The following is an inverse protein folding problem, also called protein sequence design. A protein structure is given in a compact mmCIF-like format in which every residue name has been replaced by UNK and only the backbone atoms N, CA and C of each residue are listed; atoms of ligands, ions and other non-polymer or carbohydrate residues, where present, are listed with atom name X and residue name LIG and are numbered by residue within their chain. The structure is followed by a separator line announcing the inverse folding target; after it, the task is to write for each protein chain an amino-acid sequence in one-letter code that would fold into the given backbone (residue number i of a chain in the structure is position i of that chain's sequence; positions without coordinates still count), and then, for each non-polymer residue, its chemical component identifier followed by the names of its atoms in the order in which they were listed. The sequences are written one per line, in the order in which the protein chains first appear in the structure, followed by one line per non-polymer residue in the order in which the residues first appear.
data_IF_786986022045
#
_entry.id   IF_786986022045
#
_cell.length_a   1.000
_cell.length_b   1.000
_cell.length_c   1.000
_cell.angle_alpha   90.00
_cell.angle_beta   90.00
_cell.angle_gamma   90.00
#
_symmetry.space_group_name_H-M   'P 1'
#
loop_
_entity.id
_entity.type
_entity.pdbx_description
1 polymer ?
#
# COMPACT_ATOMS: atom_id res chain seq x y z
N UNK A 1 15.62 15.90 9.61
CA UNK A 1 16.25 15.37 10.97
C UNK A 1 18.11 14.62 10.70
N UNK A 2 18.20 15.03 10.24
CA UNK A 2 20.09 14.30 9.51
C UNK A 2 19.89 12.75 9.17
N UNK A 3 19.22 11.86 9.38
CA UNK A 3 19.04 10.47 9.49
C UNK A 3 19.94 9.97 7.93
N UNK A 4 19.82 10.76 6.89
CA UNK A 4 20.21 10.32 5.54
C UNK A 4 19.54 9.55 4.81
N UNK A 5 20.10 9.03 3.89
CA UNK A 5 18.91 7.97 2.93
C UNK A 5 19.48 6.15 3.22
N UNK A 6 18.51 5.26 2.95
CA UNK A 6 17.34 5.16 3.43
C UNK A 6 17.05 5.39 4.39
N UNK A 7 16.08 6.66 5.22
CA UNK A 7 15.71 6.75 6.29
C UNK A 7 14.87 5.83 7.34
N UNK A 8 14.03 4.83 6.31
CA UNK A 8 12.81 4.10 7.12
C UNK A 8 13.01 3.33 7.89
N UNK A 9 14.79 2.04 7.64
CA UNK A 9 15.21 1.45 8.71
C UNK A 9 15.76 2.21 9.82
N UNK A 10 16.22 3.34 9.32
CA UNK A 10 17.01 4.09 10.90
C UNK A 10 15.50 4.66 11.73
N UNK A 11 14.76 5.20 11.34
CA UNK A 11 13.21 5.54 11.78
C UNK A 11 13.03 4.43 12.76
N UNK A 12 12.77 3.35 12.20
CA UNK A 12 12.04 2.07 12.70
C UNK A 12 13.08 1.53 13.91
N UNK A 13 14.70 1.32 13.70
CA UNK A 13 15.49 1.45 15.15
C UNK A 13 15.43 2.52 15.79
N UNK A 14 15.40 3.68 15.69
CA UNK A 14 15.58 4.66 16.91
C UNK A 14 13.92 4.82 17.43
N UNK A 15 13.06 4.06 16.71
CA UNK A 15 11.23 4.01 16.79
C UNK A 15 11.41 3.17 18.44
N UNK A 16 12.39 1.82 18.75
CA UNK A 16 12.28 0.74 19.85
C UNK A 16 12.73 1.57 20.61
N UNK A 17 13.21 2.42 21.19
CA UNK A 17 13.73 3.61 22.33
C UNK A 17 12.97 4.57 22.64
N UNK A 18 11.72 5.36 22.06
CA UNK A 18 11.12 6.03 21.74
C UNK A 18 9.81 6.25 22.49
N UNK A 19 9.08 7.41 22.88
CA UNK A 19 8.06 7.25 23.65
C UNK A 19 6.90 8.33 22.70
N UNK A 20 5.81 8.31 22.78
CA UNK A 20 4.89 8.50 21.96
C UNK A 20 4.60 10.31 22.54
N UNK A 21 4.58 10.96 21.22
CA UNK A 21 4.16 12.88 21.05
C UNK A 21 3.68 12.92 20.37
N UNK A 22 2.25 13.32 20.82
CA UNK A 22 1.18 13.98 20.13
C UNK A 22 1.60 14.41 18.74
N UNK A 23 1.16 13.74 17.16
CA UNK A 23 1.20 13.94 15.96
C UNK A 23 0.10 14.53 15.70
N UNK A 24 -0.10 15.04 14.36
CA UNK A 24 -1.49 15.10 13.90
C UNK A 24 -2.54 13.48 13.00
N UNK A 25 -2.85 13.09 13.53
CA UNK A 25 -3.40 12.32 12.64
C UNK A 25 -4.69 12.73 11.81
N UNK A 26 -4.34 12.41 10.16
CA UNK A 26 -5.24 12.57 8.98
C UNK A 26 -5.74 11.52 8.41
N UNK A 27 -6.65 11.18 8.16
CA UNK A 27 -7.58 9.99 7.80
C UNK A 27 -8.92 10.85 7.27
N UNK A 28 -9.61 11.08 6.30
CA UNK A 28 -10.73 11.49 5.55
C UNK A 28 -11.32 10.13 4.83
N UNK A 29 -12.06 9.65 5.62
CA UNK A 29 -12.83 8.50 4.41
C UNK A 29 -11.67 7.21 4.93
N UNK A 30 -11.59 7.06 3.19
CA UNK A 30 -10.39 6.53 2.40
C UNK A 30 -8.82 6.73 2.14
N UNK A 31 -9.11 8.18 2.20
CA UNK A 31 -7.78 9.13 1.73
C UNK A 31 -6.80 9.01 2.99
N UNK A 32 -5.68 9.32 3.05
CA UNK A 32 -5.03 9.64 4.05
C UNK A 32 -3.97 10.69 3.32
N UNK A 33 -2.88 11.32 4.67
CA UNK A 33 -2.07 12.42 3.73
C UNK A 33 -0.84 12.24 4.82
N UNK A 34 0.25 12.42 4.63
CA UNK A 34 1.61 12.05 5.33
C UNK A 34 2.05 13.70 4.89
N UNK A 35 1.85 14.62 3.81
CA UNK A 35 2.60 15.73 4.45
C UNK A 35 2.58 16.54 5.59
N UNK A 36 1.22 16.83 6.17
CA UNK A 36 1.29 17.25 7.08
C UNK A 36 1.58 17.01 8.64
N UNK A 37 1.67 15.19 8.39
CA UNK A 37 2.42 14.89 9.45
C UNK A 37 3.82 14.74 9.48
N UNK A 38 4.11 14.68 8.13
CA UNK A 38 6.16 15.22 8.06
C UNK A 38 6.46 16.62 8.66
N UNK A 39 5.55 17.60 8.14
CA UNK A 39 6.08 18.52 8.36
C UNK A 39 5.52 18.87 10.38
N UNK A 40 4.71 18.34 10.85
CA UNK A 40 4.77 18.40 12.54
C UNK A 40 5.77 17.66 13.21
N UNK A 41 6.26 16.35 12.85
CA UNK A 41 7.36 15.80 13.27
C UNK A 41 8.55 16.10 13.05
N UNK A 42 9.25 17.05 11.61
CA UNK A 42 10.36 17.87 11.53
C UNK A 42 9.96 19.33 12.87
N UNK A 43 9.20 19.98 12.71
CA UNK A 43 8.93 20.86 14.17
C UNK A 43 8.65 20.53 15.06
N UNK A 44 8.21 18.91 15.51
CA UNK A 44 8.47 18.63 16.78
C UNK A 44 9.94 18.77 16.97
N UNK A 45 10.79 17.83 16.06
CA UNK A 45 11.92 17.62 16.38
C UNK A 45 13.48 18.90 16.68
N UNK A 46 13.20 20.19 16.02
CA UNK A 46 13.54 21.02 15.67
C UNK A 46 13.01 21.95 16.69
N UNK A 47 12.06 21.71 18.11
CA UNK A 47 11.56 22.72 18.99
C UNK A 47 12.03 21.17 20.50
N UNK A 48 13.29 20.66 20.33
CA UNK A 48 14.02 19.99 20.58
C UNK A 48 13.06 18.78 21.30
N UNK A 49 12.41 18.20 21.02
CA UNK A 49 11.87 16.77 21.27
C UNK A 49 12.78 15.75 20.94
N UNK A 50 13.45 14.70 21.72
CA UNK A 50 14.09 13.83 21.42
C UNK A 50 14.20 12.91 19.75
N UNK A 51 14.67 12.79 18.97
CA UNK A 51 14.69 12.52 17.86
C UNK A 51 13.87 11.00 17.83
N UNK A 52 14.46 9.93 19.03
CA UNK A 52 14.20 8.76 19.20
C UNK A 52 12.25 8.84 19.26
N UNK A 53 11.88 10.11 20.00
CA UNK A 53 10.32 10.30 20.47
C UNK A 53 9.70 10.32 19.10
N UNK A 54 10.12 11.22 18.68
CA UNK A 54 9.77 11.72 16.80
C UNK A 54 9.90 10.14 16.17
N UNK A 55 10.90 9.68 16.01
CA UNK A 55 10.33 8.58 15.16
C UNK A 55 9.57 7.36 15.46
N UNK A 56 9.72 7.34 16.75
CA UNK A 56 8.53 6.12 16.98
C UNK A 56 6.80 6.88 17.10
N UNK A 57 6.74 8.42 17.29
CA UNK A 57 5.61 9.23 17.18
C UNK A 57 5.11 8.73 15.52
N UNK A 58 6.51 9.35 14.66
CA UNK A 58 6.03 9.40 13.35
C UNK A 58 5.84 7.87 12.77
N UNK A 59 6.23 6.84 13.24
CA UNK A 59 5.91 5.82 12.66
C UNK A 59 4.62 4.91 13.17
N UNK A 60 3.94 5.29 14.42
CA UNK A 60 3.20 4.98 14.98
C UNK A 60 1.35 5.33 14.35
N UNK A 61 1.90 7.15 14.25
CA UNK A 61 0.67 7.47 14.03
C UNK A 61 0.88 7.56 12.49
N UNK A 62 1.89 7.35 11.09
CA UNK A 62 1.84 6.63 10.14
C UNK A 62 0.99 5.39 9.45
N UNK A 63 1.59 4.79 10.84
CA UNK A 63 1.39 3.12 9.98
C UNK A 63 -0.39 2.64 10.77
N UNK A 64 -0.54 3.63 11.91
CA UNK A 64 -2.26 3.75 12.51
C UNK A 64 -2.88 4.24 11.68
N UNK A 65 -2.97 5.09 10.98
CA UNK A 65 -3.76 5.11 9.50
C UNK A 65 -3.60 4.50 8.35
N UNK A 66 -2.53 4.11 8.07
CA UNK A 66 -2.59 3.26 7.26
C UNK A 66 -3.65 1.78 7.77
N UNK A 67 -3.27 1.27 8.70
CA UNK A 67 -4.61 0.18 9.55
C UNK A 67 -5.68 0.32 9.38
N UNK A 68 -5.24 1.71 9.58
CA UNK A 68 -7.19 1.99 9.78
C UNK A 68 -8.06 2.04 8.17
N UNK A 69 -7.07 2.41 7.48
CA UNK A 69 -7.60 2.55 5.51
C UNK A 69 -8.21 0.99 5.49
N UNK A 70 -6.74 0.21 5.56
CA UNK A 70 -6.81 -1.09 5.48
C UNK A 70 -8.17 -2.08 5.99
N UNK A 71 -7.98 -1.95 7.35
CA UNK A 71 -9.22 -1.87 7.72
C UNK A 71 -10.71 -1.62 7.30
N UNK A 72 -10.95 -0.58 6.78
CA UNK A 72 -12.20 0.14 6.29
C UNK A 72 -12.56 -0.85 4.90
N UNK A 73 -11.13 -0.49 4.14
CA UNK A 73 -11.19 -1.47 2.83
C UNK A 73 -11.31 -2.81 2.72
N UNK A 74 -11.24 -3.82 3.91
CA UNK A 74 -11.46 -4.93 4.33
C UNK A 74 -12.72 -5.12 4.40
N UNK A 75 -13.29 -3.93 5.11
CA UNK A 75 -14.92 -4.66 5.74
C UNK A 75 -15.79 -3.94 4.79
N UNK A 76 -15.28 -3.08 4.04
CA UNK A 76 -15.90 -2.41 2.66
C UNK A 76 -16.26 -3.61 1.39
N UNK A 77 -15.13 -4.10 1.12
CA UNK A 77 -14.94 -5.00 0.00
C UNK A 77 -15.49 -6.67 0.35
N UNK A 78 -15.28 -6.90 1.55
CA UNK A 78 -16.03 -7.85 2.80
C UNK A 78 -15.12 -9.03 2.04
N UNK A 79 -13.84 -8.65 1.60
CA UNK A 79 -12.59 -9.84 1.50
C UNK A 79 -12.22 -10.19 2.73
N UNK A 80 -11.43 -11.26 2.50
CA UNK A 80 -11.35 -12.10 3.97
C UNK A 80 -9.05 -12.57 4.03
N UNK A 81 -9.04 -11.48 2.83
CA UNK A 81 -7.44 -11.73 2.75
C UNK A 81 -6.55 -9.97 2.82
N UNK A 82 -5.40 -9.94 3.37
CA UNK A 82 -4.67 -8.39 3.23
C UNK A 82 -3.47 -9.16 2.88
N UNK A 83 -3.26 -8.75 1.66
CA UNK A 83 -1.35 -8.78 1.62
C UNK A 83 -0.90 -7.38 1.17
N UNK A 84 0.42 -7.18 2.05
CA UNK A 84 1.30 -6.55 2.27
C UNK A 84 3.00 -6.52 1.31
N UNK A 85 2.83 -5.32 0.36
CA UNK A 85 4.22 -5.37 -0.67
C UNK A 85 4.67 -4.44 -0.77
N UNK A 86 6.22 -4.34 -0.97
CA UNK A 86 6.44 -3.00 -1.67
C UNK A 86 8.32 -3.26 -0.11
N UNK A 87 8.49 -2.05 -0.49
CA UNK A 87 9.56 -2.11 0.18
C UNK A 87 9.23 -1.23 1.80
N UNK A 88 8.10 -1.00 1.87
CA UNK A 88 7.82 -0.23 3.58
C UNK A 88 7.17 -1.96 3.93
N UNK A 89 6.93 -2.77 3.34
CA UNK A 89 6.56 -4.40 4.42
C UNK A 89 8.02 -5.08 5.22
N UNK A 90 9.06 -4.50 4.73
CA UNK A 90 10.13 -5.08 5.18
C UNK A 90 10.11 -4.46 7.10
N UNK A 91 9.14 -3.27 7.63
CA UNK A 91 9.10 -2.69 8.95
C UNK A 91 8.47 -3.60 9.67
N UNK A 92 9.03 -4.24 10.43
CA UNK A 92 8.38 -4.91 11.37
C UNK A 92 6.58 -4.66 12.25
N UNK A 93 6.98 -3.49 12.86
CA UNK A 93 5.56 -2.75 13.36
C UNK A 93 4.59 -2.68 12.29
N UNK A 94 4.87 -2.53 11.05
CA UNK A 94 3.33 -2.21 10.01
C UNK A 94 3.18 -3.23 9.78
N UNK A 95 4.20 -4.51 10.06
CA UNK A 95 3.82 -6.11 10.03
C UNK A 95 3.15 -6.41 10.88
N UNK A 96 3.13 -6.37 12.20
CA UNK A 96 2.64 -6.61 13.40
C UNK A 96 1.09 -5.90 13.20
N UNK A 97 1.10 -4.82 13.35
CA UNK A 97 -0.46 -4.26 13.17
C UNK A 97 -1.26 -4.57 12.10
N UNK A 98 -0.53 -4.93 10.66
CA UNK A 98 -1.63 -5.07 9.85
C UNK A 98 -2.00 -6.48 10.54
N UNK A 99 -1.05 -7.48 10.92
CA UNK A 99 -1.49 -8.98 10.98
C UNK A 99 -2.70 -8.98 11.94
N UNK A 100 -2.19 -8.07 13.21
CA UNK A 100 -3.48 -7.72 14.16
C UNK A 100 -4.50 -7.62 13.58
N UNK A 101 -4.88 -6.37 12.97
CA UNK A 101 -6.04 -6.20 12.11
C UNK A 101 -6.64 -7.14 11.59
N UNK A 102 -6.12 -7.68 10.81
CA UNK A 102 -6.50 -9.02 9.77
C UNK A 102 -7.33 -9.92 10.82
N UNK A 103 -6.34 -10.07 11.60
CA UNK A 103 -6.80 -11.26 12.47
C UNK A 103 -7.85 -10.96 13.26
N UNK A 104 -8.05 -9.54 14.16
CA UNK A 104 -9.72 -9.59 14.76
C UNK A 104 -10.81 -9.11 13.61
N UNK A 105 -10.50 -9.38 12.40
CA UNK A 105 -11.36 -9.27 11.57
C UNK A 105 -11.69 -10.78 10.40
N UNK A 106 -10.93 -12.10 11.42
CA UNK A 106 -10.66 -12.89 10.73
C UNK A 106 -10.66 -13.82 9.56
N UNK A 107 -9.41 -12.37 8.88
CA UNK A 107 -8.89 -12.29 7.73
C UNK A 107 -7.60 -12.87 7.76
N UNK A 108 -6.55 -13.04 6.67
CA UNK A 108 -5.48 -14.11 6.56
C UNK A 108 -4.45 -12.89 6.20
N UNK A 109 -3.59 -12.51 6.72
CA UNK A 109 -2.67 -11.72 6.47
C UNK A 109 -1.32 -12.49 5.82
N UNK A 110 -1.30 -12.05 4.50
CA UNK A 110 0.14 -12.29 3.74
C UNK A 110 1.02 -11.27 3.26
N UNK A 111 2.19 -11.68 3.49
CA UNK A 111 3.47 -10.75 2.58
C UNK A 111 3.99 -11.83 1.63
N UNK A 112 4.74 -11.44 0.97
CA UNK A 112 5.72 -12.38 0.01
C UNK A 112 7.10 -12.48 0.69
N UNK A 113 7.83 -13.29 0.26
CA UNK A 113 9.36 -13.36 0.80
C UNK A 113 10.29 -12.19 0.41
N UNK A 114 10.28 -11.24 1.49
CA UNK A 114 11.10 -10.06 1.81
C UNK A 114 11.87 -10.06 0.53
N UNK A 115 12.89 -11.02 -0.27
CA UNK A 115 13.68 -10.29 -1.63
C UNK A 115 11.97 -10.47 -2.78
N UNK A 116 11.03 -10.20 -2.98
CA UNK A 116 10.16 -10.08 -4.00
C UNK A 116 9.38 -8.53 -3.27
N UNK A 117 9.47 -7.94 -2.04
CA UNK A 117 9.16 -7.31 -1.28
C UNK A 117 9.63 -5.25 -2.27
N UNK A 118 10.78 -5.69 -2.55
CA UNK A 118 11.44 -4.18 -3.22
C UNK A 118 11.30 -5.16 -5.40
N UNK A 119 11.85 -3.65 -5.69
CA UNK A 119 12.05 -3.84 -6.74
C UNK A 119 13.12 -5.16 -7.40
N UNK A 120 12.52 -5.64 -8.41
CA UNK A 120 13.30 -7.21 -8.83
C UNK A 120 13.07 -7.86 -9.75
N UNK A 121 13.76 -7.80 -10.65
CA UNK A 121 13.61 -8.87 -12.44
C UNK A 121 12.45 -9.76 -12.26
N UNK A 122 12.23 -10.27 -11.59
CA UNK A 122 11.21 -11.48 -11.44
C UNK A 122 10.00 -10.88 -11.40
N UNK A 123 9.67 -10.13 -10.83
CA UNK A 123 7.99 -9.34 -11.04
C UNK A 123 8.10 -8.71 -12.42
N UNK A 124 8.61 -7.87 -12.92
CA UNK A 124 8.60 -7.64 -14.41
C UNK A 124 8.92 -8.48 -15.25
N UNK A 125 9.66 -9.55 -15.36
CA UNK A 125 9.54 -10.70 -16.35
C UNK A 125 8.51 -11.48 -16.06
N UNK A 126 7.20 -11.54 -14.89
CA UNK A 126 6.15 -12.25 -14.47
C UNK A 126 5.21 -11.29 -15.36
N UNK A 127 5.21 -9.93 -15.33
CA UNK A 127 4.09 -9.16 -15.93
C UNK A 127 4.60 -9.05 -17.35
N UNK A 128 5.89 -8.92 -17.62
CA UNK A 128 6.06 -9.26 -19.35
C UNK A 128 5.16 -10.34 -19.98
N UNK A 129 5.78 -11.60 -19.24
CA UNK A 129 5.14 -12.70 -19.60
C UNK A 129 3.48 -13.37 -19.37
N UNK A 130 2.67 -12.16 -18.63
CA UNK A 130 1.39 -12.50 -18.51
C UNK A 130 0.71 -11.29 -19.73
N UNK A 131 1.08 -10.50 -19.62
CA UNK A 131 1.08 -9.28 -20.80
C UNK A 131 1.05 -9.94 -22.54
N UNK A 132 1.99 -10.73 -22.43
CA UNK A 132 2.50 -11.68 -23.94
C UNK A 132 0.95 -12.69 -24.45
N UNK A 133 1.00 -13.47 -22.79
CA UNK A 133 -0.35 -14.31 -23.00
C UNK A 133 -1.61 -13.43 -23.13
N UNK A 134 -1.68 -12.59 -22.84
CA UNK A 134 -2.83 -11.79 -23.15
C UNK A 134 -3.15 -10.84 -24.42
N UNK A 135 -1.94 -11.25 -25.08
CA UNK A 135 -1.76 -10.12 -26.72
C UNK A 135 -1.53 -8.68 -26.28
N UNK A 136 -1.67 -8.31 -24.72
CA UNK A 136 -0.70 -6.94 -25.05
C UNK A 136 0.80 -6.68 -25.21
N UNK A 137 1.04 -6.94 -26.02
CA UNK A 137 2.40 -6.43 -26.93
C UNK A 137 2.71 -5.17 -27.47
N UNK A 138 3.65 -4.67 -27.05
CA UNK A 138 4.20 -3.25 -27.62
C UNK A 138 5.47 -3.40 -28.67
N UNK A 139 5.32 -2.25 -29.41
CA UNK A 139 6.78 -2.36 -30.53
C UNK A 139 7.86 -1.33 -29.69
N UNK A 140 8.85 -1.34 -30.35
CA UNK A 140 10.06 -1.16 -29.74
C UNK A 140 9.72 0.62 -29.70
N UNK A 141 9.08 1.19 -30.00
CA UNK A 141 8.70 2.40 -30.43
C UNK A 141 7.74 3.10 -29.50
N UNK A 142 6.89 1.76 -28.99
CA UNK A 142 6.09 2.03 -28.24
C UNK A 142 6.40 1.98 -26.48
N UNK A 143 7.47 1.73 -26.56
CA UNK A 143 8.57 1.48 -25.02
C UNK A 143 8.65 2.74 -24.31
N UNK A 144 8.28 3.91 -24.67
CA UNK A 144 8.67 5.57 -24.07
C UNK A 144 7.79 4.96 -22.69
N UNK A 145 8.64 5.83 -21.30
CA UNK A 145 8.25 5.87 -19.89
C UNK A 145 6.85 6.87 -20.41
N UNK A 146 5.92 6.68 -19.50
CA UNK A 146 4.76 7.44 -19.65
C UNK A 146 4.51 8.15 -17.82
N UNK A 147 5.80 9.28 -17.64
CA UNK A 147 5.82 9.69 -16.41
C UNK A 147 4.55 9.64 -15.39
N UNK A 148 3.63 10.27 -15.56
CA UNK A 148 2.23 10.19 -14.37
C UNK A 148 1.49 8.76 -14.78
N UNK A 149 1.97 7.95 -15.21
CA UNK A 149 1.08 6.58 -15.51
C UNK A 149 0.48 6.33 -14.15
N UNK A 150 -0.85 6.48 -14.54
CA UNK A 150 -1.86 5.74 -12.91
C UNK A 150 -1.67 4.16 -12.98
N UNK A 151 -1.90 3.58 -11.51
CA UNK A 151 -2.22 2.78 -11.73
C UNK A 151 -3.59 1.91 -11.59
N UNK A 152 -4.56 2.99 -11.74
CA UNK A 152 -6.10 2.67 -11.96
C UNK A 152 -6.66 3.01 -13.44
N UNK A 153 -5.43 3.26 -14.37
CA UNK A 153 -5.48 3.41 -15.89
C UNK A 153 -5.12 1.95 -16.40
N UNK A 154 -4.28 1.11 -15.84
CA UNK A 154 -3.94 0.13 -16.26
C UNK A 154 -4.86 -1.20 -16.58
N UNK A 155 -5.14 -1.28 -18.04
CA UNK A 155 -6.03 -2.54 -18.07
C UNK A 155 -5.08 -3.66 -18.19
N UNK A 156 -6.13 -4.57 -16.91
CA UNK A 156 -5.77 -6.07 -16.79
C UNK A 156 -6.58 -7.17 -16.98
N UNK A 157 -6.56 -7.46 -18.38
CA UNK A 157 -7.62 -8.41 -19.33
C UNK A 157 -7.41 -9.92 -18.81
N UNK A 158 -6.22 -10.24 -17.79
CA UNK A 158 -6.56 -11.64 -17.05
C UNK A 158 -7.21 -11.34 -15.59
N UNK A 159 -7.72 -10.04 -15.37
CA UNK A 159 -8.74 -10.10 -13.95
C UNK A 159 -9.85 -10.07 -14.21
N UNK A 160 -10.18 -9.95 -15.28
CA UNK A 160 -11.55 -10.23 -16.23
C UNK A 160 -11.42 -11.79 -16.25
N UNK A 161 -10.70 -12.43 -16.95
CA UNK A 161 -10.86 -13.80 -17.13
C UNK A 161 -11.29 -14.69 -15.83
N UNK A 162 -9.98 -14.10 -14.61
CA UNK A 162 -10.01 -14.88 -13.54
C UNK A 162 -11.72 -14.44 -12.52
N UNK A 163 -12.24 -13.23 -12.58
CA UNK A 163 -13.81 -13.35 -11.87
C UNK A 163 -14.47 -14.16 -12.43
N UNK A 164 -14.61 -14.45 -14.10
CA UNK A 164 -15.61 -15.28 -14.87
C UNK A 164 -15.53 -16.85 -13.74
N UNK A 165 -14.61 -17.15 -13.29
CA UNK A 165 -14.02 -18.67 -12.73
C UNK A 165 -14.88 -18.23 -11.30
N UNK A 166 -15.13 -17.23 -10.51
CA UNK A 166 -15.77 -16.97 -9.35
C UNK A 166 -17.37 -16.68 -9.00
N UNK A 167 -17.61 -17.72 -10.18
CA UNK A 167 -19.43 -17.43 -10.43
C UNK A 167 -19.78 -16.39 -9.66
N UNK A 168 -19.44 -14.97 -9.45
CA UNK A 168 -20.06 -13.69 -9.53
C UNK A 168 -21.64 -13.63 -10.30
N UNK A 169 -22.50 -13.11 -9.70
CA UNK A 169 -23.85 -12.87 -10.24
C UNK A 169 -23.70 -11.84 -11.27
N UNK A 170 -24.47 -12.32 -12.47
CA UNK A 170 -24.02 -11.37 -13.76
C UNK A 170 -24.43 -10.30 -13.45
N UNK A 171 -25.42 -9.50 -12.12
CA UNK A 171 -25.54 -8.66 -12.47
C UNK A 171 -24.19 -7.27 -11.24
N UNK A 172 -23.23 -8.25 -10.80
CA UNK A 172 -22.06 -7.67 -10.50
C UNK A 172 -21.03 -7.54 -11.52
N UNK A 173 -20.99 -8.60 -12.41
CA UNK A 173 -20.31 -8.08 -13.39
C UNK A 173 -20.66 -7.23 -14.15
N UNK A 174 -22.23 -6.93 -14.39
CA UNK A 174 -22.37 -5.56 -15.67
C UNK A 174 -22.19 -4.90 -14.93
N UNK A 175 -22.41 -4.87 -13.50
CA UNK A 175 -22.40 -3.48 -12.91
C UNK A 175 -20.58 -3.02 -12.84
N UNK A 176 -20.04 -4.19 -12.26
CA UNK A 176 -18.21 -3.98 -12.42
C UNK A 176 -17.91 -3.51 -14.00
N UNK A 177 -18.45 -3.84 -14.83
CA UNK A 177 -18.26 -3.21 -16.48
C UNK A 177 -18.31 -1.61 -16.69
N UNK A 178 -19.59 -2.04 -16.21
CA UNK A 178 -20.63 -0.26 -16.10
C UNK A 178 -19.56 0.47 -15.25
N UNK A 179 -19.27 0.06 -14.55
CA UNK A 179 -18.86 1.34 -13.13
C UNK A 179 -17.67 1.26 -13.22
N UNK A 180 -16.84 0.74 -14.34
CA UNK A 180 -15.62 0.33 -14.14
C UNK A 180 -14.36 0.35 -13.31
N UNK A 181 -14.88 -0.54 -12.42
CA UNK A 181 -14.66 -1.17 -10.94
C UNK A 181 -13.75 -2.56 -11.63
N UNK A 182 -13.54 -2.29 -12.92
CA UNK A 182 -12.18 -3.37 -13.33
C UNK A 182 -12.07 -2.61 -14.82
N UNK A 183 -11.41 -2.03 -14.65
CA UNK A 183 -10.32 -0.97 -15.20
C UNK A 183 -10.45 0.48 -14.20
N UNK A 184 -9.51 0.38 -13.19
CA UNK A 184 -8.82 1.47 -12.76
C UNK A 184 -9.78 2.80 -12.32
N UNK A 185 -10.54 2.54 -11.80
CA UNK A 185 -11.82 3.71 -10.65
C UNK A 185 -12.10 3.12 -9.92
N UNK A 186 -10.84 2.56 -8.89
CA UNK A 186 -11.19 3.61 -7.13
C UNK A 186 -11.92 4.85 -7.23
N UNK A 187 -13.01 4.63 -6.89
CA UNK A 187 -13.73 5.80 -6.59
C UNK A 187 -13.73 6.12 -4.96
N UNK A 188 -13.59 8.16 -5.06
CA UNK A 188 -13.15 8.24 -3.67
C UNK A 188 -14.88 8.67 -2.80
#
# INVERSE_FOLDING_TARGET
MGLGHPGGPKVEKLALKGKYVKLPYTVKGMDLSFSGLLTAAVRKYESGTPLADVCYSLQETAFSMLVEVTERALAHTKKREVMLCGGVAANTRLREMLQSMAEDHYAEFHMPPMKFCGDNGAMIAWMGQLMHKYGLVKGIEDTEVVQRYRTDEVDVPWMKSSLRHLKLPEEILEKGAEANIYPGKWMG
#
